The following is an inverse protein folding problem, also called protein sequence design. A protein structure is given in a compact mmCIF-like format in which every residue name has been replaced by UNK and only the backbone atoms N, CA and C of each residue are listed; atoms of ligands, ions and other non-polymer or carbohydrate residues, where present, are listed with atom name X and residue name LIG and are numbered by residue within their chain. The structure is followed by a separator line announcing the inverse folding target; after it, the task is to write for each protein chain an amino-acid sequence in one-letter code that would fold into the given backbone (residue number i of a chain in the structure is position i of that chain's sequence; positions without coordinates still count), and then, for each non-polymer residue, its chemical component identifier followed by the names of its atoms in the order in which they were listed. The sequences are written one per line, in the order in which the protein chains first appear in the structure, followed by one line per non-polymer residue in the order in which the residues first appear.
data_IF_690882625153
#
_entry.id   IF_690882625153
#
_cell.length_a   1.000
_cell.length_b   1.000
_cell.length_c   1.000
_cell.angle_alpha   90.00
_cell.angle_beta   90.00
_cell.angle_gamma   90.00
#
_symmetry.space_group_name_H-M   'P 1'
#
loop_
_entity.id
_entity.type
_entity.pdbx_description
1 polymer ?
#
# COMPACT_ATOMS: atom_id res chain seq x y z
N UNK A 1 45.53 -24.40 66.40
CA UNK A 1 46.37 -25.02 65.35
C UNK A 1 45.18 -25.14 63.90
N UNK A 2 44.29 -25.89 63.59
CA UNK A 2 43.50 -26.20 63.03
C UNK A 2 42.41 -24.85 63.27
N UNK A 3 41.78 -24.53 63.75
CA UNK A 3 40.79 -23.32 64.04
C UNK A 3 41.43 -22.21 63.31
N UNK A 4 42.52 -21.56 64.03
CA UNK A 4 43.60 -20.63 63.24
C UNK A 4 43.60 -20.73 61.51
N UNK A 5 43.36 -21.73 60.90
CA UNK A 5 43.88 -22.22 59.38
C UNK A 5 45.24 -21.80 59.19
N UNK A 6 45.76 -22.76 60.03
CA UNK A 6 47.39 -22.95 59.98
C UNK A 6 47.72 -23.97 59.78
N UNK A 7 46.82 -25.16 60.24
CA UNK A 7 47.34 -26.62 59.40
C UNK A 7 47.04 -27.07 58.08
N UNK A 8 45.41 -26.25 57.63
CA UNK A 8 44.69 -26.14 56.32
C UNK A 8 44.12 -25.23 55.90
N UNK A 9 44.25 -24.51 54.91
CA UNK A 9 43.83 -23.69 54.74
C UNK A 9 42.62 -23.53 53.42
N UNK A 10 41.14 -23.18 53.95
CA UNK A 10 40.23 -23.21 53.25
C UNK A 10 39.95 -21.84 51.98
N UNK A 11 38.88 -21.76 51.79
CA UNK A 11 38.61 -20.94 50.71
C UNK A 11 37.38 -20.87 51.89
N UNK A 12 37.10 -20.99 52.68
CA UNK A 12 36.09 -20.07 54.13
C UNK A 12 37.03 -20.39 55.13
N UNK A 13 36.98 -19.54 56.61
CA UNK A 13 37.48 -20.25 57.15
C UNK A 13 36.79 -20.76 58.28
N UNK A 14 37.49 -21.49 59.68
CA UNK A 14 36.77 -23.16 60.11
C UNK A 14 36.21 -22.08 61.24
N UNK A 15 35.01 -22.68 61.40
CA UNK A 15 34.07 -22.34 62.36
C UNK A 15 34.12 -23.20 63.93
N UNK A 16 34.38 -23.21 64.81
CA UNK A 16 34.24 -24.15 66.02
C UNK A 16 32.43 -23.82 66.67
N UNK A 17 32.50 -25.03 67.02
CA UNK A 17 30.41 -25.41 67.42
C UNK A 17 30.27 -26.03 68.62
N UNK A 18 30.07 -25.71 69.66
CA UNK A 18 29.22 -26.62 70.71
C UNK A 18 28.34 -26.96 70.59
N UNK A 19 27.77 -28.17 70.60
CA UNK A 19 26.42 -28.31 70.68
C UNK A 19 25.83 -29.23 72.36
N UNK A 20 24.61 -29.39 71.89
CA UNK A 20 24.20 -30.43 73.11
C UNK A 20 24.50 -31.88 73.30
N UNK A 21 25.44 -32.23 73.97
CA UNK A 21 25.94 -33.49 74.49
C UNK A 21 24.44 -34.73 74.99
N UNK A 22 24.48 -35.72 74.92
CA UNK A 22 23.59 -36.60 74.69
C UNK A 22 22.57 -36.67 76.22
N UNK A 23 23.29 -36.34 77.48
CA UNK A 23 22.82 -35.75 78.83
C UNK A 23 21.78 -34.32 78.74
N UNK A 24 22.41 -33.37 77.64
CA UNK A 24 21.83 -32.46 77.99
C UNK A 24 20.62 -32.21 77.18
N UNK A 25 20.18 -34.11 76.10
CA UNK A 25 19.11 -33.86 75.13
C UNK A 25 18.47 -34.55 75.97
N UNK A 26 19.10 -35.74 76.88
CA UNK A 26 17.98 -36.43 77.69
C UNK A 26 17.01 -35.46 78.34
N UNK A 27 17.90 -34.49 79.45
CA UNK A 27 17.26 -33.68 79.75
C UNK A 27 16.36 -32.13 79.32
N UNK A 28 16.36 -32.07 77.90
CA UNK A 28 15.46 -31.19 77.33
C UNK A 28 16.33 -29.80 77.78
N UNK A 29 17.60 -29.75 77.64
CA UNK A 29 17.29 -28.33 77.57
C UNK A 29 17.89 -27.18 76.70
N UNK A 30 17.22 -26.42 76.58
CA UNK A 30 16.71 -24.98 75.80
C UNK A 30 17.81 -25.02 75.03
N UNK A 31 17.51 -24.59 74.07
CA UNK A 31 18.46 -24.17 72.97
C UNK A 31 18.77 -22.60 72.93
N UNK A 32 18.21 -21.72 73.65
CA UNK A 32 18.73 -20.72 74.23
C UNK A 32 19.57 -20.51 75.50
N UNK A 33 19.23 -21.77 76.49
CA UNK A 33 20.43 -21.62 77.64
C UNK A 33 21.38 -22.44 76.60
N UNK A 34 21.66 -23.30 75.31
CA UNK A 34 22.66 -24.41 75.28
C UNK A 34 23.55 -23.40 74.15
N UNK A 35 23.06 -22.00 73.52
CA UNK A 35 23.27 -20.99 73.10
C UNK A 35 24.68 -20.52 73.93
N UNK A 36 23.95 -19.98 74.81
CA UNK A 36 24.37 -18.72 75.97
C UNK A 36 26.00 -19.81 76.74
N UNK A 37 25.13 -21.22 76.79
CA UNK A 37 26.50 -21.97 77.16
C UNK A 37 27.80 -22.18 75.95
N UNK A 38 27.52 -21.92 74.74
CA UNK A 38 28.53 -22.30 73.73
C UNK A 38 29.82 -20.75 73.78
N UNK A 39 28.58 -19.78 73.89
CA UNK A 39 29.25 -18.05 74.13
C UNK A 39 30.01 -18.41 75.26
N UNK A 40 29.53 -18.75 76.64
CA UNK A 40 30.52 -19.00 77.61
C UNK A 40 31.47 -19.40 77.65
N UNK A 41 31.60 -20.62 76.92
CA UNK A 41 32.78 -21.84 76.95
C UNK A 41 33.76 -20.73 75.86
N UNK A 42 33.42 -20.22 74.61
CA UNK A 42 34.41 -19.77 74.05
C UNK A 42 35.05 -18.55 74.46
N UNK A 43 34.08 -17.88 75.63
CA UNK A 43 35.02 -16.19 76.34
C UNK A 43 35.90 -16.79 77.41
N UNK A 44 35.71 -18.05 78.39
CA UNK A 44 36.28 -18.22 79.40
C UNK A 44 37.48 -19.44 79.44
N UNK A 45 37.37 -20.05 78.00
CA UNK A 45 38.46 -21.30 78.05
C UNK A 45 39.75 -20.22 77.33
N UNK A 46 40.62 -20.09 77.91
CA UNK A 46 42.19 -19.47 77.56
C UNK A 46 42.68 -19.48 76.11
N UNK A 47 42.43 -20.98 76.16
CA UNK A 47 42.53 -21.41 74.68
C UNK A 47 41.88 -20.79 73.07
N UNK A 48 40.61 -20.85 73.52
CA UNK A 48 39.72 -20.26 72.92
C UNK A 48 39.62 -19.11 72.41
N UNK A 49 39.76 -18.03 73.80
CA UNK A 49 39.50 -16.81 73.68
C UNK A 49 39.58 -15.72 73.47
N UNK A 50 40.78 -15.89 72.27
CA UNK A 50 40.91 -15.02 71.24
C UNK A 50 40.29 -14.98 70.27
N UNK A 51 39.90 -16.46 70.19
CA UNK A 51 38.82 -16.44 69.06
C UNK A 51 37.11 -16.49 68.68
N UNK A 52 37.14 -15.99 69.90
CA UNK A 52 35.40 -15.97 70.21
C UNK A 52 34.65 -15.74 69.64
N UNK A 53 34.91 -14.43 68.60
CA UNK A 53 34.11 -13.52 68.53
C UNK A 53 33.92 -14.11 66.77
N UNK A 54 34.67 -15.24 66.61
CA UNK A 54 34.54 -15.85 65.21
C UNK A 54 34.31 -17.38 65.16
N UNK A 55 33.61 -17.85 66.62
CA UNK A 55 33.23 -19.03 66.95
C UNK A 55 31.78 -19.38 67.39
N UNK A 56 31.31 -19.86 67.16
CA UNK A 56 29.82 -20.56 67.82
C UNK A 56 28.96 -20.74 66.58
N UNK A 57 27.77 -21.40 66.61
CA UNK A 57 26.77 -21.21 65.73
C UNK A 57 26.39 -20.15 65.36
N UNK A 58 25.68 -18.98 66.32
CA UNK A 58 25.71 -17.89 66.19
C UNK A 58 26.39 -16.72 64.70
N UNK A 59 27.95 -17.19 65.02
CA UNK A 59 28.69 -16.27 64.39
C UNK A 59 28.75 -17.36 62.45
N UNK A 60 28.52 -18.64 63.00
CA UNK A 60 28.41 -19.83 61.60
C UNK A 60 26.88 -19.51 61.13
N UNK A 61 26.21 -19.25 61.58
CA UNK A 61 24.70 -19.00 61.06
C UNK A 61 24.99 -17.55 60.24
N UNK A 62 25.60 -16.56 60.85
CA UNK A 62 25.70 -15.09 60.30
C UNK A 62 26.60 -15.11 59.07
N UNK A 63 27.72 -15.86 58.61
CA UNK A 63 28.57 -16.03 57.94
C UNK A 63 27.70 -17.32 56.70
N UNK A 64 27.26 -17.87 56.89
CA UNK A 64 26.45 -19.08 56.21
C UNK A 64 25.44 -17.88 55.29
N UNK A 65 24.62 -17.12 56.20
CA UNK A 65 23.65 -15.86 55.52
C UNK A 65 24.34 -15.37 54.35
N UNK A 66 25.40 -14.55 54.93
CA UNK A 66 26.29 -13.60 54.29
C UNK A 66 26.94 -14.17 53.31
N UNK A 67 27.31 -15.78 53.14
CA UNK A 67 27.68 -16.25 51.99
C UNK A 67 26.49 -16.75 50.94
N UNK A 68 25.80 -17.16 51.63
CA UNK A 68 24.12 -17.18 50.23
C UNK A 68 23.74 -16.32 49.77
N UNK A 69 23.57 -14.87 50.83
CA UNK A 69 23.15 -13.86 49.81
C UNK A 69 24.36 -13.24 48.74
N UNK A 70 25.48 -13.76 48.84
CA UNK A 70 26.81 -13.00 47.61
C UNK A 70 26.07 -14.36 46.76
N UNK A 71 25.91 -15.34 46.95
CA UNK A 71 26.30 -16.39 45.58
C UNK A 71 24.58 -16.30 45.38
N UNK A 72 23.45 -15.67 45.77
CA UNK A 72 21.69 -15.17 45.65
C UNK A 72 22.25 -13.77 44.59
N UNK A 73 22.77 -12.93 44.90
CA UNK A 73 23.13 -11.57 44.42
C UNK A 73 24.04 -12.00 43.22
N UNK A 74 24.88 -12.81 43.27
CA UNK A 74 26.22 -13.00 42.07
C UNK A 74 25.32 -13.47 40.93
N UNK A 75 24.17 -14.53 41.08
CA UNK A 75 23.61 -15.29 39.81
C UNK A 75 22.02 -14.14 39.36
N UNK A 76 21.49 -13.78 40.19
CA UNK A 76 20.04 -12.93 39.54
C UNK A 76 20.38 -11.91 38.49
N UNK A 77 21.84 -11.51 38.16
CA UNK A 77 22.35 -10.85 37.20
C UNK A 77 21.80 -11.40 36.07
N UNK A 78 22.42 -13.01 35.75
CA UNK A 78 22.48 -13.97 34.97
C UNK A 78 21.21 -14.84 34.62
N UNK A 79 20.40 -15.21 36.01
CA UNK A 79 18.72 -14.89 35.79
C UNK A 79 18.18 -13.90 34.80
N UNK A 80 18.46 -12.86 35.38
CA UNK A 80 17.39 -11.84 34.55
C UNK A 80 17.50 -11.37 33.18
N UNK A 81 19.16 -11.61 32.80
CA UNK A 81 19.62 -12.16 31.51
C UNK A 81 19.10 -13.20 30.93
N UNK A 82 18.79 -14.40 30.85
CA UNK A 82 18.60 -15.49 30.44
C UNK A 82 16.86 -14.98 30.24
N UNK A 83 16.06 -14.51 31.51
CA UNK A 83 14.39 -14.41 31.56
C UNK A 83 14.11 -13.00 30.28
N UNK A 84 14.85 -12.19 30.40
CA UNK A 84 14.69 -11.19 28.90
C UNK A 84 15.34 -11.69 27.97
N UNK A 85 16.18 -12.67 27.91
CA UNK A 85 16.38 -13.44 26.53
C UNK A 85 15.32 -14.36 25.65
N UNK A 86 14.90 -14.68 26.80
CA UNK A 86 13.85 -15.67 26.58
C UNK A 86 12.11 -15.00 26.19
N UNK A 87 12.13 -14.68 27.04
CA UNK A 87 11.07 -12.64 26.68
C UNK A 87 11.16 -12.48 25.23
N UNK A 88 12.02 -11.93 24.78
CA UNK A 88 12.46 -11.40 23.50
C UNK A 88 12.30 -12.95 22.28
N UNK A 89 12.79 -13.56 22.15
CA UNK A 89 12.66 -14.77 21.81
C UNK A 89 11.25 -15.14 21.60
N UNK A 90 10.58 -15.46 22.67
CA UNK A 90 8.84 -15.71 22.76
C UNK A 90 7.82 -14.21 22.12
N UNK A 91 8.63 -13.55 21.55
CA UNK A 91 7.92 -12.23 21.67
C UNK A 91 8.28 -11.93 20.12
N UNK A 92 9.41 -12.31 19.24
CA UNK A 92 9.75 -12.45 18.16
C UNK A 92 9.09 -13.51 17.23
N UNK A 93 8.95 -14.45 18.35
CA UNK A 93 7.91 -16.04 17.66
C UNK A 93 6.54 -15.63 17.87
N UNK A 94 6.01 -14.74 18.65
CA UNK A 94 4.74 -14.78 18.68
C UNK A 94 4.21 -13.15 17.85
N UNK A 95 5.10 -12.38 17.14
CA UNK A 95 5.63 -11.58 16.46
C UNK A 95 4.98 -12.40 14.85
N UNK A 96 5.61 -13.40 14.56
CA UNK A 96 5.95 -13.68 13.31
C UNK A 96 4.43 -15.13 13.11
N UNK A 97 3.87 -15.27 14.41
CA UNK A 97 2.31 -16.32 14.58
C UNK A 97 1.11 -14.83 14.07
N UNK A 98 1.67 -14.05 14.40
CA UNK A 98 0.50 -13.00 14.08
C UNK A 98 -0.24 -12.81 15.50
N UNK A 99 -1.24 -11.89 15.05
CA UNK A 99 -2.45 -11.06 16.02
C UNK A 99 -3.76 -12.36 16.34
N UNK A 100 -4.08 -12.95 18.09
CA UNK A 100 -5.09 -13.71 18.03
C UNK A 100 -6.17 -12.96 17.34
N UNK A 101 -6.80 -14.17 16.94
CA UNK A 101 -8.11 -13.92 16.11
C UNK A 101 -9.60 -14.36 17.46
N UNK A 102 -10.40 -13.05 17.36
CA UNK A 102 -11.67 -13.36 18.29
C UNK A 102 -12.47 -14.72 17.98
N UNK A 103 -13.02 -15.09 18.85
CA UNK A 103 -13.88 -16.24 18.47
C UNK A 103 -15.22 -16.24 17.80
N UNK A 104 -15.99 -15.30 18.07
CA UNK A 104 -17.13 -14.40 17.69
C UNK A 104 -16.96 -14.04 16.35
N UNK A 105 -18.32 -13.68 15.51
CA UNK A 105 -18.37 -13.69 14.32
C UNK A 105 -17.82 -11.76 14.26
N UNK A 106 -18.05 -11.52 15.20
CA UNK A 106 -18.16 -9.96 15.56
C UNK A 106 -15.88 -9.37 14.57
N UNK A 107 -15.36 -10.29 16.07
CA UNK A 107 -14.02 -10.26 15.52
C UNK A 107 -13.58 -10.44 14.65
N UNK A 108 -13.78 -11.35 14.03
CA UNK A 108 -13.80 -12.41 12.73
C UNK A 108 -13.49 -10.89 11.71
N UNK A 109 -14.50 -10.65 11.57
CA UNK A 109 -15.36 -9.41 10.60
C UNK A 109 -14.28 -8.40 10.92
N UNK A 110 -13.95 -7.80 11.89
CA UNK A 110 -13.24 -6.89 12.35
C UNK A 110 -11.99 -7.20 11.89
N UNK A 111 -11.03 -7.95 11.97
CA UNK A 111 -9.69 -8.66 11.45
C UNK A 111 -9.75 -8.56 10.11
N UNK A 112 -11.00 -9.22 9.30
CA UNK A 112 -10.85 -8.66 8.07
C UNK A 112 -10.63 -8.24 7.53
N UNK A 113 -11.42 -6.88 8.06
CA UNK A 113 -11.82 -5.66 7.63
C UNK A 113 -10.54 -5.02 7.89
N UNK A 114 -9.78 -4.93 8.71
CA UNK A 114 -8.52 -4.66 9.27
C UNK A 114 -7.41 -5.15 7.94
N UNK A 115 -7.15 -6.12 7.58
CA UNK A 115 -6.52 -6.89 6.91
C UNK A 115 -7.14 -5.71 4.81
N UNK A 116 -8.43 -6.02 5.22
CA UNK A 116 -8.24 -5.48 3.44
C UNK A 116 -8.41 -3.85 3.68
N UNK A 117 -8.09 -3.23 4.55
CA UNK A 117 -7.94 -1.50 4.90
C UNK A 117 -6.27 -1.61 4.71
N UNK A 118 -5.49 -2.77 5.11
CA UNK A 118 -4.05 -2.65 4.86
C UNK A 118 -4.14 -2.89 3.19
N UNK A 119 -4.48 -3.80 2.39
CA UNK A 119 -4.37 -3.69 1.34
C UNK A 119 -5.04 -2.64 0.41
N UNK A 120 -6.15 -2.23 1.06
CA UNK A 120 -6.45 -0.87 0.22
C UNK A 120 -5.60 0.37 0.60
N UNK A 121 -4.92 0.78 1.48
CA UNK A 121 -4.11 1.63 1.77
C UNK A 121 -2.70 1.56 1.37
N UNK A 122 -2.13 0.06 0.75
CA UNK A 122 -0.99 -0.04 -0.07
C UNK A 122 -1.39 0.07 -1.57
N UNK A 123 -2.68 -0.32 -2.26
CA UNK A 123 -2.65 0.15 -3.61
C UNK A 123 -3.10 1.52 -3.35
N UNK A 124 -3.86 2.07 -2.72
CA UNK A 124 -3.92 3.49 -2.66
C UNK A 124 -2.57 4.20 -3.00
N UNK A 125 -1.73 3.60 -1.92
CA UNK A 125 -0.15 4.35 -2.05
C UNK A 125 0.32 3.74 -2.94
N UNK A 126 0.63 2.88 -4.09
CA UNK A 126 1.06 2.23 -5.04
C UNK A 126 0.26 3.26 -6.39
N UNK A 127 -1.07 3.81 -6.25
CA UNK A 127 -1.94 4.50 -7.51
C UNK A 127 -1.37 5.84 -7.02
N UNK A 128 -1.48 6.27 -6.06
CA UNK A 128 -1.01 7.80 -5.50
C UNK A 128 -0.12 8.12 -5.45
N UNK A 129 1.36 7.37 -5.47
CA UNK A 129 2.73 8.11 -5.49
C UNK A 129 3.12 9.28 -5.23
N UNK A 130 2.58 9.85 -4.07
CA UNK A 130 2.36 10.87 -3.14
C UNK A 130 1.86 12.14 -3.90
N UNK A 131 0.63 11.60 -4.66
CA UNK A 131 -0.58 12.74 -5.50
C UNK A 131 -1.90 12.53 -5.36
N UNK A 132 -1.92 12.70 -3.60
CA UNK A 132 -3.33 13.11 -2.77
C UNK A 132 -3.72 14.66 -2.61
N UNK A 133 -2.58 15.26 -2.92
CA UNK A 133 -3.22 16.49 -2.64
C UNK A 133 -2.83 17.43 -3.81
N UNK A 134 -2.99 17.09 -5.09
CA UNK A 134 -2.82 17.28 -6.57
C UNK A 134 -4.60 17.75 -7.43
N UNK A 135 -5.27 16.84 -6.57
CA UNK A 135 -6.37 16.52 -7.52
C UNK A 135 -8.05 17.21 -6.78
N UNK A 136 -7.71 17.78 -5.65
CA UNK A 136 -8.22 18.78 -4.50
C UNK A 136 -8.25 19.57 -4.35
N UNK A 137 -7.98 20.69 -5.17
CA UNK A 137 -7.84 22.53 -5.58
C UNK A 137 -7.86 23.16 -6.17
N UNK A 138 -8.79 23.47 -6.91
CA UNK A 138 -9.38 24.45 -6.32
C UNK A 138 -10.56 24.57 -7.47
N UNK A 139 -11.37 24.38 -6.63
CA UNK A 139 -13.04 24.63 -6.86
C UNK A 139 -13.62 26.49 -5.76
N UNK A 140 -12.12 26.59 -5.28
CA UNK A 140 -12.37 27.53 -4.97
C UNK A 140 -11.04 28.76 -5.06
N UNK A 141 -11.20 29.32 -6.35
CA UNK A 141 -10.72 30.47 -6.68
C UNK A 141 -11.70 31.24 -7.91
N UNK A 142 -13.13 31.25 -7.90
CA UNK A 142 -13.40 32.51 -8.91
C UNK A 142 -13.01 34.02 -8.15
N UNK A 143 -12.22 34.40 -8.49
CA UNK A 143 -12.05 36.05 -8.47
C UNK A 143 -10.32 35.93 -9.54
N UNK A 144 -10.62 37.00 -10.58
CA UNK A 144 -9.38 37.56 -11.46
C UNK A 144 -8.10 37.48 -11.43
N UNK A 145 -6.98 37.33 -11.84
CA UNK A 145 -6.48 38.25 -12.64
C UNK A 145 -4.92 37.57 -12.96
N UNK A 146 -5.41 38.29 -14.38
CA UNK A 146 -3.87 38.55 -14.97
C UNK A 146 -2.36 38.11 -15.16
N UNK A 147 -1.62 37.75 -15.81
CA UNK A 147 -0.14 37.60 -15.82
C UNK A 147 0.76 36.59 -14.76
N UNK A 148 0.45 35.57 -14.87
CA UNK A 148 1.28 34.50 -14.24
C UNK A 148 1.34 33.53 -15.29
N UNK A 149 2.84 33.25 -16.14
CA UNK A 149 3.30 32.36 -16.83
C UNK A 149 3.41 30.71 -16.30
N UNK A 150 2.11 30.29 -16.33
CA UNK A 150 1.72 28.93 -15.58
C UNK A 150 2.47 27.56 -16.18
N UNK A 151 3.11 28.08 -17.73
CA UNK A 151 4.05 27.21 -18.47
C UNK A 151 5.36 27.30 -17.57
N UNK A 152 5.96 28.38 -17.41
CA UNK A 152 7.25 28.68 -16.57
C UNK A 152 7.11 28.14 -15.28
N UNK A 153 5.91 28.08 -14.40
CA UNK A 153 5.75 27.80 -13.18
C UNK A 153 5.88 26.08 -13.31
N UNK A 154 4.82 25.20 -14.14
CA UNK A 154 5.00 23.99 -13.92
C UNK A 154 6.15 23.28 -14.56
N UNK A 155 7.29 24.16 -15.44
CA UNK A 155 8.46 24.10 -15.86
C UNK A 155 9.70 23.88 -14.95
N UNK A 156 9.31 24.74 -13.76
CA UNK A 156 10.48 25.08 -12.74
C UNK A 156 10.00 24.06 -11.80
N UNK A 157 8.65 23.50 -11.65
CA UNK A 157 8.40 22.60 -10.79
C UNK A 157 8.51 21.36 -11.04
N UNK A 158 8.37 20.40 -12.25
CA UNK A 158 8.78 19.83 -13.04
C UNK A 158 10.61 19.43 -12.92
N UNK A 159 11.29 20.53 -13.03
CA UNK A 159 12.88 20.32 -12.58
C UNK A 159 13.41 20.30 -11.84
N UNK A 160 12.75 20.92 -10.37
CA UNK A 160 13.43 20.48 -9.10
C UNK A 160 12.68 18.89 -8.60
N UNK A 161 12.18 18.29 -9.01
CA UNK A 161 11.35 17.29 -8.19
C UNK A 161 11.95 15.91 -8.91
N UNK A 162 12.30 16.10 -9.94
CA UNK A 162 13.07 15.03 -11.16
C UNK A 162 14.23 14.32 -10.21
N UNK A 163 14.59 14.70 -9.35
CA UNK A 163 15.26 14.02 -8.21
C UNK A 163 15.16 12.94 -7.22
N UNK A 164 14.12 12.43 -6.51
CA UNK A 164 14.02 11.52 -5.91
C UNK A 164 12.80 10.82 -6.12
N UNK A 165 12.91 9.28 -6.79
CA UNK A 165 12.33 8.18 -6.72
C UNK A 165 10.56 7.74 -7.32
N UNK A 166 11.29 6.96 -8.50
CA UNK A 166 10.17 5.29 -8.43
C UNK A 166 8.56 5.61 -9.57
N UNK A 167 9.01 5.04 -10.48
CA UNK A 167 8.23 5.42 -11.76
C UNK A 167 6.52 4.76 -10.91
N UNK A 168 5.82 5.87 -10.35
CA UNK A 168 4.52 5.33 -9.89
C UNK A 168 3.23 4.62 -10.82
N UNK A 169 2.47 4.54 -10.07
CA UNK A 169 0.95 4.14 -11.17
C UNK A 169 0.41 5.16 -11.57
N UNK A 170 -0.10 6.05 -10.91
CA UNK A 170 0.04 7.52 -11.60
C UNK A 170 1.03 8.24 -13.04
N UNK A 171 2.30 7.92 -12.51
CA UNK A 171 3.11 8.27 -13.61
C UNK A 171 2.93 7.19 -15.28
N UNK A 172 2.54 6.02 -15.01
CA UNK A 172 2.18 4.92 -16.00
C UNK A 172 0.92 5.50 -16.63
N UNK A 173 -0.07 5.51 -15.95
CA UNK A 173 -1.31 5.84 -16.54
C UNK A 173 -0.72 7.88 -17.16
N UNK A 174 -0.13 8.74 -16.81
CA UNK A 174 0.18 9.28 -17.49
C UNK A 174 0.67 9.49 -18.97
N UNK A 175 1.70 7.98 -18.70
CA UNK A 175 2.28 7.92 -19.77
C UNK A 175 1.59 7.47 -21.26
N UNK A 176 0.03 6.69 -20.73
CA UNK A 176 -0.98 6.45 -21.94
C UNK A 176 -1.53 7.50 -22.56
N UNK A 177 -1.42 8.64 -21.23
CA UNK A 177 -2.57 9.84 -21.86
C UNK A 177 -1.37 11.10 -22.81
N UNK A 178 -0.06 11.09 -22.88
CA UNK A 178 0.66 12.14 -23.20
C UNK A 178 1.40 11.72 -24.24
N UNK A 179 1.82 10.08 -24.21
CA UNK A 179 2.06 9.71 -25.06
C UNK A 179 1.37 8.51 -26.04
N UNK A 180 0.95 7.79 -25.77
CA UNK A 180 0.20 6.98 -26.44
C UNK A 180 -1.32 7.45 -27.27
N UNK A 181 -1.79 7.95 -26.39
CA UNK A 181 -3.14 8.61 -27.18
C UNK A 181 -2.88 9.33 -28.10
N UNK A 182 -2.24 10.61 -28.10
CA UNK A 182 -1.46 11.49 -29.04
C UNK A 182 -0.55 10.55 -30.14
N UNK A 183 0.04 10.05 -29.97
CA UNK A 183 1.09 9.32 -31.00
C UNK A 183 -0.48 8.46 -31.62
N UNK A 184 -1.23 7.61 -31.30
CA UNK A 184 -2.34 6.98 -31.63
C UNK A 184 -3.20 8.01 -32.93
N UNK A 185 -3.14 9.02 -32.15
CA UNK A 185 -4.14 9.62 -33.04
C UNK A 185 -3.68 10.56 -34.13
N UNK A 186 -2.47 10.93 -34.02
CA UNK A 186 -1.48 11.27 -35.06
C UNK A 186 -1.22 10.50 -36.37
N UNK A 187 -1.08 8.95 -35.65
CA UNK A 187 -1.19 8.15 -36.93
C UNK A 187 -2.45 7.92 -37.84
N UNK A 188 -3.44 7.82 -37.56
CA UNK A 188 -4.66 8.09 -38.13
C UNK A 188 -4.88 9.02 -39.05
N UNK A 189 -4.62 10.02 -38.86
CA UNK A 189 -4.47 11.31 -39.17
C UNK A 189 -3.75 11.75 -40.47
N UNK A 190 -2.19 10.78 -40.35
CA UNK A 190 -1.24 10.84 -41.21
C UNK A 190 -1.54 9.96 -42.45
N UNK A 191 -2.88 8.75 -42.33
CA UNK A 191 -3.07 7.02 -43.04
C UNK A 191 -4.22 7.68 -43.71
N UNK A 192 -4.97 8.14 -42.95
CA UNK A 192 -6.72 8.21 -43.55
C UNK A 192 -6.82 9.04 -44.05
N UNK A 193 -6.38 10.14 -44.51
CA UNK A 193 -6.80 11.37 -45.55
C UNK A 193 -6.75 11.23 -46.53
N UNK A 194 -5.72 10.70 -46.90
CA UNK A 194 -4.81 10.50 -48.56
C UNK A 194 -6.14 9.45 -48.67
N UNK A 195 -6.12 8.17 -47.78
CA UNK A 195 -6.70 6.99 -48.92
C UNK A 195 -8.65 6.92 -48.80
N UNK A 196 -8.95 7.93 -48.30
CA UNK A 196 -10.52 8.31 -48.08
C UNK A 196 -10.99 8.93 -49.58
N UNK A 197 -9.99 10.05 -49.73
CA UNK A 197 -9.79 10.74 -50.67
C UNK A 197 -10.06 10.06 -52.19
N UNK A 198 -9.00 8.90 -51.97
CA UNK A 198 -8.98 8.22 -53.15
C UNK A 198 -9.69 7.09 -53.77
N UNK A 199 -10.64 6.41 -52.40
CA UNK A 199 -11.55 5.62 -52.27
C UNK A 199 -12.87 5.66 -52.25
N UNK A 200 -13.27 6.50 -52.05
CA UNK A 200 -15.07 6.92 -51.73
C UNK A 200 -15.54 7.29 -53.00
N UNK A 201 -14.58 7.05 -54.30
CA UNK A 201 -15.06 7.77 -55.88
C UNK A 201 -15.85 9.12 -55.82
N UNK A 202 -15.02 9.79 -55.03
CA UNK A 202 -15.98 11.11 -54.56
C UNK A 202 -16.05 12.01 -56.15
N UNK A 203 -17.39 12.14 -56.39
CA UNK A 203 -18.51 12.82 -57.90
C UNK A 203 -18.65 13.76 -57.03
N UNK A 204 -17.98 15.19 -57.42
CA UNK A 204 -17.99 16.73 -56.93
C UNK A 204 -19.89 17.14 -57.15
N UNK A 205 -20.03 16.61 -58.39
CA UNK A 205 -21.40 16.85 -59.08
C UNK A 205 -22.37 16.48 -59.30
N UNK A 206 -22.76 15.61 -57.99
CA UNK A 206 -23.72 14.67 -57.43
C UNK A 206 -24.38 15.26 -56.00
N UNK A 207 -23.35 15.14 -55.25
CA UNK A 207 -23.76 15.74 -54.07
C UNK A 207 -23.21 17.40 -53.39
N UNK A 208 -24.62 17.70 -52.86
CA UNK A 208 -24.29 19.08 -52.17
C UNK A 208 -22.75 19.39 -51.24
N UNK A 209 -21.78 19.90 -51.88
CA UNK A 209 -20.25 19.99 -51.08
C UNK A 209 -20.65 20.19 -49.29
N UNK A 210 -21.45 20.46 -48.65
CA UNK A 210 -21.73 20.27 -47.30
C UNK A 210 -21.90 18.80 -47.08
N UNK A 211 -22.80 17.84 -47.59
CA UNK A 211 -22.56 16.28 -47.39
C UNK A 211 -21.36 15.92 -47.53
N UNK A 212 -20.46 16.05 -48.37
CA UNK A 212 -19.13 15.43 -48.92
C UNK A 212 -18.34 15.56 -47.11
N UNK A 213 -18.15 16.68 -46.58
CA UNK A 213 -17.40 17.34 -45.87
C UNK A 213 -17.89 16.66 -44.68
N UNK A 214 -19.28 16.19 -44.88
CA UNK A 214 -20.37 15.93 -43.12
C UNK A 214 -19.53 14.56 -43.26
N UNK A 215 -19.70 13.63 -44.33
CA UNK A 215 -19.06 12.14 -44.25
C UNK A 215 -17.74 12.06 -44.48
N UNK A 216 -16.78 12.50 -44.93
CA UNK A 216 -15.54 12.77 -44.85
C UNK A 216 -14.99 13.09 -43.32
N UNK A 217 -15.45 13.92 -42.66
CA UNK A 217 -15.32 14.24 -40.97
C UNK A 217 -15.36 12.95 -40.08
N UNK A 218 -16.90 12.88 -40.63
CA UNK A 218 -17.78 11.35 -39.91
C UNK A 218 -16.80 9.88 -39.97
N UNK A 219 -16.71 9.85 -40.88
CA UNK A 219 -15.25 8.72 -41.09
C UNK A 219 -14.39 8.68 -40.74
N UNK A 220 -13.73 9.43 -40.94
CA UNK A 220 -12.27 10.17 -39.88
C UNK A 220 -12.22 10.16 -38.62
N UNK A 221 -13.61 11.08 -37.78
CA UNK A 221 -13.65 10.54 -36.84
C UNK A 221 -14.11 9.45 -35.70
N UNK A 222 -14.86 8.64 -36.63
CA UNK A 222 -15.31 7.13 -36.30
C UNK A 222 -13.94 6.21 -35.79
N UNK A 223 -12.26 6.35 -36.58
CA UNK A 223 -11.80 5.71 -36.38
C UNK A 223 -11.07 6.39 -35.00
N UNK A 224 -10.87 7.42 -34.20
CA UNK A 224 -10.53 7.81 -33.17
C UNK A 224 -11.16 7.09 -32.03
N UNK A 225 -12.10 6.32 -31.57
CA UNK A 225 -12.81 4.76 -31.10
C UNK A 225 -11.96 4.10 -30.41
N UNK A 226 -10.95 3.52 -31.80
CA UNK A 226 -9.91 2.32 -31.85
C UNK A 226 -8.92 3.08 -30.23
N UNK A 227 -8.16 4.46 -30.70
CA UNK A 227 -7.14 4.45 -29.49
C UNK A 227 -8.15 5.18 -28.50
N UNK A 228 -8.94 5.53 -28.19
CA UNK A 228 -10.16 5.95 -27.16
C UNK A 228 -10.17 4.53 -26.14
N UNK A 229 -10.15 3.42 -27.04
CA UNK A 229 -10.50 2.49 -26.56
C UNK A 229 -9.04 1.93 -25.64
N UNK A 230 -8.24 2.02 -26.19
CA UNK A 230 -7.18 1.30 -26.46
C UNK A 230 -6.13 1.92 -25.29
N UNK A 231 -6.72 3.21 -24.87
CA UNK A 231 -6.55 4.27 -23.35
C UNK A 231 -6.88 3.80 -22.75
N UNK A 232 -8.50 3.39 -22.40
CA UNK A 232 -9.00 2.29 -21.61
C UNK A 232 -8.56 1.35 -20.86
N UNK A 233 -8.08 0.31 -21.47
CA UNK A 233 -7.67 -1.21 -21.67
C UNK A 233 -5.93 -0.95 -21.06
N UNK A 234 -5.78 0.42 -21.52
CA UNK A 234 -4.26 0.68 -20.85
C UNK A 234 -3.86 0.84 -19.52
N UNK A 235 -5.24 1.56 -19.24
CA UNK A 235 -5.28 2.10 -18.14
C UNK A 235 -5.92 0.94 -16.76
N UNK A 236 -6.16 0.41 -17.68
CA UNK A 236 -7.19 -0.97 -16.55
C UNK A 236 -6.45 -2.26 -16.21
N UNK A 237 -5.22 -2.18 -17.35
CA UNK A 237 -4.19 -2.96 -17.15
C UNK A 237 -2.84 -3.22 -16.34
N UNK A 238 -2.98 -1.37 -16.17
CA UNK A 238 -2.12 -0.56 -14.73
C UNK A 238 -2.80 -0.80 -13.64
N UNK A 239 -4.22 -0.98 -13.44
CA UNK A 239 -4.86 -0.95 -12.13
C UNK A 239 -4.59 -2.30 -11.32
N UNK A 240 -5.00 -3.27 -12.56
CA UNK A 240 -4.83 -4.42 -12.50
C UNK A 240 -3.09 -4.95 -11.75
N UNK A 241 -2.28 -4.42 -12.43
CA UNK A 241 -1.13 -4.70 -12.01
C UNK A 241 -0.75 -4.28 -10.44
N UNK A 242 -1.26 -3.27 -10.05
CA UNK A 242 -1.19 -2.34 -9.38
C UNK A 242 -1.97 -3.40 -7.68
N UNK A 243 -3.37 -3.68 -8.00
CA UNK A 243 -3.87 -4.07 -7.35
C UNK A 243 -2.72 -6.22 -7.21
N UNK A 244 -2.43 -6.43 -7.71
CA UNK A 244 -1.54 -7.73 -7.85
C UNK A 244 -0.43 -7.11 -6.67
N UNK A 245 0.62 -6.16 -7.19
CA UNK A 245 1.61 -5.53 -6.50
C UNK A 245 1.35 -5.32 -5.03
N UNK A 246 -0.17 -4.82 -4.71
CA UNK A 246 -0.27 -4.52 -3.24
C UNK A 246 -0.64 -5.57 -2.13
N UNK A 247 -1.20 -6.78 -3.28
CA UNK A 247 -1.56 -7.67 -2.53
C UNK A 247 -0.54 -8.87 -2.41
N UNK A 248 0.85 -8.61 -3.06
CA UNK A 248 2.46 -9.01 -2.65
C UNK A 248 2.78 -8.36 -1.72
N UNK A 249 2.22 -7.08 -1.11
CA UNK A 249 3.28 -6.49 -0.49
C UNK A 249 2.54 -6.41 0.97
N UNK A 250 1.10 -6.54 0.93
CA UNK A 250 0.42 -7.33 2.45
C UNK A 250 0.56 -8.31 3.23
N UNK A 251 1.39 -8.18 4.07
CA UNK A 251 1.88 -9.39 4.47
C UNK A 251 0.91 -10.40 5.53
N UNK A 252 -0.11 -10.11 6.13
CA UNK A 252 -1.48 -10.28 6.38
C UNK A 252 -2.03 -11.21 5.45
N UNK A 253 -2.34 -10.68 4.40
CA UNK A 253 -2.75 -11.77 3.03
C UNK A 253 -1.75 -12.99 2.81
N UNK A 254 -0.55 -12.85 2.94
CA UNK A 254 0.06 -14.04 3.00
C UNK A 254 -0.29 -15.19 4.08
N UNK A 255 -0.85 -14.68 5.18
CA UNK A 255 -0.83 -15.57 6.22
C UNK A 255 -2.30 -16.63 6.05
N UNK A 256 -3.52 -15.57 5.42
CA UNK A 256 -4.59 -16.12 4.95
C UNK A 256 -4.94 -16.47 3.32
N UNK A 257 -4.45 -17.58 2.70
CA UNK A 257 -4.66 -17.92 1.58
C UNK A 257 -6.02 -17.37 0.82
N UNK A 258 -7.41 -18.23 1.83
CA UNK A 258 -8.37 -18.30 1.03
C UNK A 258 -8.94 -16.91 1.29
N UNK A 259 -8.95 -15.66 2.00
CA UNK A 259 -9.23 -14.29 2.32
C UNK A 259 -8.33 -13.63 0.73
N UNK A 260 -6.91 -13.61 0.62
CA UNK A 260 -6.38 -13.26 -0.46
C UNK A 260 -6.92 -13.90 -2.04
N UNK A 261 -7.31 -14.81 -2.53
CA UNK A 261 -8.35 -15.17 -3.62
C UNK A 261 -9.59 -14.31 -3.51
N UNK A 262 -10.29 -14.59 -2.32
CA UNK A 262 -11.24 -13.41 -2.39
C UNK A 262 -11.57 -11.71 -2.08
N UNK A 263 -10.33 -11.44 -1.74
CA UNK A 263 -10.17 -9.94 -1.62
C UNK A 263 -9.39 -9.68 -3.39
N UNK A 264 -8.62 -10.65 -3.71
CA UNK A 264 -7.84 -10.49 -4.93
C UNK A 264 -9.03 -10.33 -6.42
N UNK A 265 -9.94 -11.20 -6.07
CA UNK A 265 -11.29 -11.58 -7.03
C UNK A 265 -11.83 -10.37 -7.26
N UNK A 266 -12.06 -10.06 -5.59
CA UNK A 266 -13.40 -8.83 -5.72
C UNK A 266 -12.72 -7.24 -5.97
N UNK A 267 -11.74 -7.32 -5.93
CA UNK A 267 -10.75 -6.19 -6.59
C UNK A 267 -11.23 -5.83 -8.46
N UNK A 268 -10.25 -7.04 -9.00
CA UNK A 268 -10.51 -7.25 -10.13
C UNK A 268 -11.74 -7.29 -10.72
N UNK A 269 -13.09 -8.43 -10.01
CA UNK A 269 -14.12 -7.62 -10.73
C UNK A 269 -15.14 -6.25 -10.56
N UNK A 270 -14.28 -5.47 -9.09
CA UNK A 270 -14.33 -4.05 -9.19
C UNK A 270 -13.78 -3.11 -10.46
N UNK A 271 -12.80 -3.50 -10.45
CA UNK A 271 -11.97 -2.57 -11.73
C UNK A 271 -12.42 -3.07 -13.44
N UNK A 272 -12.61 -4.28 -13.33
CA UNK A 272 -13.87 -4.43 -14.80
C UNK A 272 -14.98 -4.08 -14.67
N UNK A 273 -16.22 -3.81 -13.67
CA UNK A 273 -16.90 -3.07 -13.62
C UNK A 273 -17.12 -1.29 -14.05
N UNK A 274 -15.82 -0.59 -13.49
CA UNK A 274 -15.37 0.24 -13.76
C UNK A 274 -14.68 0.86 -15.52
N UNK A 275 -13.69 0.03 -15.82
CA UNK A 275 -13.68 -0.40 -16.81
C UNK A 275 -14.85 -0.36 -17.95
N UNK A 276 -15.50 -1.02 -17.68
CA UNK A 276 -16.45 -1.17 -18.56
C UNK A 276 -17.61 0.50 -18.93
N UNK A 277 -18.10 0.87 -17.40
CA UNK A 277 -18.37 2.25 -17.76
C UNK A 277 -17.48 3.62 -18.17
N UNK A 278 -16.29 3.25 -18.11
CA UNK A 278 -15.05 3.86 -18.46
C UNK A 278 -15.31 3.86 -20.10
N UNK A 279 -15.36 2.77 -20.85
CA UNK A 279 -15.56 2.21 -22.12
C UNK A 279 -16.60 2.99 -22.60
N UNK A 280 -17.54 2.99 -22.24
CA UNK A 280 -19.03 3.69 -22.18
C UNK A 280 -18.69 5.02 -22.27
N UNK A 281 -18.59 5.71 -21.20
CA UNK A 281 -18.53 7.42 -21.37
C UNK A 281 -17.70 7.68 -22.03
N UNK A 282 -16.23 6.86 -22.05
CA UNK A 282 -15.02 7.59 -23.01
C UNK A 282 -15.63 7.18 -24.80
N UNK A 283 -15.93 6.42 -25.16
CA UNK A 283 -16.84 6.26 -26.60
C UNK A 283 -17.81 7.27 -26.77
N UNK A 284 -18.83 7.14 -26.25
CA UNK A 284 -19.77 8.50 -25.74
C UNK A 284 -19.11 9.99 -26.09
N UNK A 285 -18.50 10.46 -25.71
CA UNK A 285 -17.65 11.58 -25.65
C UNK A 285 -17.43 11.48 -27.60
N UNK A 286 -16.41 10.86 -27.84
CA UNK A 286 -16.23 10.44 -29.43
C UNK A 286 -17.24 10.34 -30.27
N UNK A 287 -18.17 9.95 -29.92
CA UNK A 287 -19.98 10.04 -30.65
C UNK A 287 -20.40 10.90 -30.70
N UNK A 288 -20.22 11.52 -28.94
CA UNK A 288 -20.84 13.18 -29.46
C UNK A 288 -20.02 14.43 -30.44
N UNK A 289 -18.52 13.82 -30.63
CA UNK A 289 -18.15 15.15 -31.93
C UNK A 289 -18.61 14.55 -33.16
N UNK A 290 -18.94 13.25 -33.27
CA UNK A 290 -19.34 12.78 -35.05
C UNK A 290 -20.55 13.23 -35.47
N UNK A 291 -21.33 12.99 -34.67
CA UNK A 291 -22.62 13.54 -34.34
C UNK A 291 -22.83 15.19 -34.82
N UNK A 292 -22.26 16.10 -34.16
CA UNK A 292 -22.56 17.54 -34.63
C UNK A 292 -21.39 18.17 -34.88
N UNK A 293 -21.50 19.36 -36.34
CA UNK A 293 -20.44 19.56 -36.73
C UNK A 293 -20.28 21.38 -35.87
N UNK A 294 -18.96 21.79 -35.55
CA UNK A 294 -18.94 22.62 -35.00
C UNK A 294 -18.87 24.09 -36.05
N UNK A 295 -20.16 24.25 -35.94
CA UNK A 295 -20.17 25.67 -37.27
C UNK A 295 -19.30 26.89 -37.19
N UNK A 296 -18.86 27.10 -36.08
CA UNK A 296 -18.25 28.23 -35.85
C UNK A 296 -16.70 27.89 -35.97
N UNK A 297 -16.13 26.77 -36.52
CA UNK A 297 -15.39 26.67 -37.55
C UNK A 297 -15.48 26.87 -39.00
N UNK A 298 -16.57 26.20 -39.50
CA UNK A 298 -16.85 26.87 -41.01
C UNK A 298 -17.35 28.10 -40.94
N UNK A 299 -17.25 28.91 -39.95
CA UNK A 299 -17.51 30.38 -40.24
C UNK A 299 -16.27 31.18 -40.34
N UNK A 300 -15.21 30.49 -39.95
CA UNK A 300 -13.70 31.63 -40.02
C UNK A 300 -13.09 31.19 -40.70
N UNK A 301 -13.25 29.89 -41.61
CA UNK A 301 -12.51 29.38 -42.98
C UNK A 301 -12.51 30.86 -43.64
N UNK A 302 -11.39 31.26 -44.40
CA UNK A 302 -11.54 32.14 -45.40
C UNK A 302 -12.76 32.18 -46.85
N UNK A 303 -13.38 33.01 -46.63
CA UNK A 303 -14.38 33.38 -48.14
C UNK A 303 -12.93 33.90 -48.99
N UNK A 304 -12.84 33.25 -49.38
CA UNK A 304 -12.12 33.46 -51.02
C UNK A 304 -13.31 34.33 -51.64
N UNK A 305 -13.15 35.73 -51.82
CA UNK A 305 -14.69 35.91 -53.35
C UNK A 305 -13.93 35.25 -54.53
N UNK A 306 -14.88 34.49 -55.04
CA UNK A 306 -14.21 33.83 -56.29
C UNK A 306 -14.60 34.80 -57.21
N UNK A 307 -13.07 35.49 -57.89
CA UNK A 307 -13.25 36.28 -58.58
C UNK A 307 -13.91 35.55 -59.95
N UNK A 308 -15.55 35.60 -60.44
CA UNK A 308 -15.63 34.64 -61.29
C UNK A 308 -15.33 34.14 -62.61
N UNK A 309 -14.41 32.86 -62.33
CA UNK A 309 -14.38 32.55 -63.60
C UNK A 309 -14.90 32.45 -65.02
N UNK A 310 -14.15 32.89 -66.11
CA UNK A 310 -14.81 33.12 -67.34
C UNK A 310 -15.39 32.02 -67.96
N UNK A 311 -16.80 32.49 -68.36
CA UNK A 311 -18.09 31.60 -68.88
C UNK A 311 -17.35 30.81 -69.66
N UNK A 312 -16.01 30.17 -69.90
CA UNK A 312 -15.83 29.54 -70.90
C UNK A 312 -14.73 28.13 -70.05
N UNK A 313 -15.07 28.68 -69.14
CA UNK A 313 -13.94 26.73 -68.09
C UNK A 313 -15.35 26.34 -68.27
N UNK A 314 -14.63 24.75 -68.54
CA UNK A 314 -15.18 23.48 -68.37
C UNK A 314 -16.00 23.55 -66.97
N UNK A 315 -17.26 23.37 -66.76
CA UNK A 315 -17.37 22.85 -65.22
C UNK A 315 -16.59 21.93 -64.74
N UNK A 316 -15.97 21.14 -65.55
CA UNK A 316 -14.79 19.98 -64.91
C UNK A 316 -13.68 20.86 -64.53
N UNK A 317 -13.24 21.87 -64.93
CA UNK A 317 -12.07 22.80 -64.71
C UNK A 317 -12.65 23.44 -63.09
N UNK A 318 -13.55 23.83 -62.73
CA UNK A 318 -14.02 24.32 -61.88
C UNK A 318 -13.84 23.71 -60.09
N UNK A 319 -13.56 21.82 -60.72
CA UNK A 319 -13.28 21.32 -59.49
C UNK A 319 -11.80 20.73 -59.54
N UNK A 320 -10.83 21.90 -59.84
CA UNK A 320 -9.49 21.37 -59.91
C UNK A 320 -8.52 20.64 -58.85
N UNK A 321 -7.87 19.61 -58.90
CA UNK A 321 -6.66 19.29 -57.67
C UNK A 321 -7.01 20.41 -56.66
N UNK A 322 -6.56 21.87 -56.92
CA UNK A 322 -6.29 22.97 -55.90
C UNK A 322 -7.81 22.92 -55.09
N UNK A 323 -8.79 22.69 -55.41
CA UNK A 323 -10.13 22.47 -55.25
C UNK A 323 -10.35 21.32 -53.93
N UNK A 324 -9.62 20.41 -54.69
CA UNK A 324 -9.97 19.00 -53.42
C UNK A 324 -8.77 19.06 -52.88
N UNK A 325 -7.47 19.47 -52.73
CA UNK A 325 -6.81 19.88 -51.71
C UNK A 325 -7.07 20.99 -50.58
N UNK A 326 -8.21 21.79 -50.94
CA UNK A 326 -8.35 22.81 -50.05
C UNK A 326 -9.88 21.91 -49.31
N UNK A 327 -10.42 21.20 -49.72
CA UNK A 327 -11.23 19.91 -49.09
C UNK A 327 -10.61 19.52 -47.58
N UNK A 328 -9.77 18.70 -48.31
CA UNK A 328 -8.60 17.86 -47.90
C UNK A 328 -8.10 18.55 -46.21
N UNK A 329 -7.73 19.56 -46.68
CA UNK A 329 -7.25 20.70 -46.05
C UNK A 329 -8.12 20.98 -45.14
N UNK A 330 -9.20 21.82 -45.31
CA UNK A 330 -10.43 21.90 -44.47
C UNK A 330 -10.73 20.76 -43.62
N UNK A 331 -11.12 19.74 -43.79
CA UNK A 331 -11.47 18.71 -43.26
C UNK A 331 -10.60 18.12 -42.54
N UNK A 332 -8.95 18.09 -42.65
CA UNK A 332 -7.76 18.32 -41.60
C UNK A 332 -7.84 18.95 -40.81
N UNK A 333 -7.88 20.35 -40.80
CA UNK A 333 -7.91 21.39 -39.51
C UNK A 333 -9.50 20.92 -38.76
N UNK A 334 -10.59 21.10 -39.17
CA UNK A 334 -11.44 20.29 -38.29
C UNK A 334 -11.18 19.25 -37.46
N UNK A 335 -10.56 18.06 -38.34
CA UNK A 335 -10.25 16.95 -37.10
C UNK A 335 -9.38 17.23 -36.47
N UNK A 336 -8.37 17.69 -36.51
CA UNK A 336 -7.15 17.95 -36.17
C UNK A 336 -7.40 19.12 -34.31
N UNK A 337 -8.95 20.16 -34.84
CA UNK A 337 -9.07 20.42 -33.71
C UNK A 337 -10.15 19.75 -32.93
N UNK A 338 -11.06 18.70 -33.47
CA UNK A 338 -11.89 17.72 -32.57
C UNK A 338 -10.63 16.94 -32.05
N UNK A 339 -9.86 16.60 -32.26
CA UNK A 339 -8.65 15.81 -31.97
C UNK A 339 -7.86 16.31 -30.66
N UNK A 340 -7.60 17.86 -30.76
CA UNK A 340 -7.52 18.55 -29.65
C UNK A 340 -8.16 18.42 -28.23
N UNK A 341 -9.19 18.50 -28.55
CA UNK A 341 -10.23 18.72 -27.74
C UNK A 341 -10.79 17.24 -26.68
N UNK A 342 -10.69 15.96 -28.05
CA UNK A 342 -10.90 14.76 -27.42
C UNK A 342 -9.28 14.28 -26.83
N UNK A 343 -8.34 15.08 -26.83
CA UNK A 343 -6.90 14.52 -25.94
C UNK A 343 -7.16 15.55 -24.89
N UNK A 344 -8.36 16.28 -24.34
CA UNK A 344 -8.47 16.82 -22.71
C UNK A 344 -10.05 16.07 -22.26
N UNK A 345 -10.57 15.56 -23.52
CA UNK A 345 -11.58 15.16 -22.25
C UNK A 345 -11.45 13.69 -22.30
N UNK A 346 -10.78 12.66 -23.34
CA UNK A 346 -10.99 11.50 -23.38
C UNK A 346 -10.13 10.86 -21.69
N UNK A 347 -9.12 11.64 -21.75
CA UNK A 347 -8.15 11.33 -20.42
C UNK A 347 -9.10 11.51 -18.96
N UNK A 348 -9.89 12.94 -18.86
CA UNK A 348 -10.70 13.03 -17.74
C UNK A 348 -11.15 12.02 -17.26
N UNK A 349 -12.38 11.21 -18.49
CA UNK A 349 -13.24 10.63 -18.74
C UNK A 349 -12.61 9.25 -17.81
N UNK A 350 -11.58 8.61 -18.46
CA UNK A 350 -10.87 7.62 -18.06
C UNK A 350 -10.57 8.04 -16.30
N UNK A 351 -10.31 8.68 -16.09
CA UNK A 351 -9.70 8.83 -14.75
C UNK A 351 -10.87 9.48 -13.63
N UNK A 352 -11.79 10.24 -14.08
CA UNK A 352 -12.93 9.80 -13.45
C UNK A 352 -14.04 8.44 -13.27
N UNK A 353 -13.95 7.32 -14.13
CA UNK A 353 -15.28 6.66 -14.26
C UNK A 353 -13.46 5.34 -13.56
N UNK A 354 -12.46 5.51 -14.00
CA UNK A 354 -11.68 4.35 -13.43
C UNK A 354 -10.62 4.71 -12.16
N UNK A 355 -9.50 5.48 -12.31
CA UNK A 355 -8.30 5.62 -11.24
C UNK A 355 -9.15 6.51 -10.07
N UNK A 356 -10.18 7.47 -10.19
CA UNK A 356 -10.77 8.30 -9.17
C UNK A 356 -11.70 6.56 -7.90
N UNK A 357 -12.43 6.27 -8.99
CA UNK A 357 -13.77 5.42 -8.34
C UNK A 357 -13.00 3.97 -8.24
N UNK A 358 -11.86 3.74 -8.75
CA UNK A 358 -10.93 2.46 -8.13
C UNK A 358 -10.29 3.19 -6.85
N UNK A 359 -9.91 4.27 -6.49
CA UNK A 359 -9.11 5.07 -5.69
C UNK A 359 -10.05 4.92 -3.95
N UNK A 360 -11.85 5.20 -4.22
CA UNK A 360 -12.63 5.32 -3.35
C UNK A 360 -13.45 4.29 -3.02
N UNK A 361 -13.86 3.33 -3.77
CA UNK A 361 -14.94 2.38 -3.67
C UNK A 361 -14.26 0.80 -4.30
N UNK A 362 -12.77 0.82 -4.30
CA UNK A 362 -12.57 -0.70 -4.68
C UNK A 362 -13.14 -2.20 -4.32
N UNK A 363 -13.52 -1.81 -3.00
CA UNK A 363 -13.83 -2.77 -1.81
C UNK A 363 -15.46 -3.10 -1.44
N UNK A 364 -15.63 -1.66 -1.72
CA UNK A 364 -17.31 -1.47 -1.49
C UNK A 364 -17.87 -2.71 -1.22
N UNK A 365 -18.26 -3.05 -2.50
CA UNK A 365 -19.04 -4.33 -2.64
C UNK A 365 -18.62 -5.44 -1.97
N UNK A 366 -17.22 -5.59 -1.59
CA UNK A 366 -16.96 -6.85 -0.90
C UNK A 366 -17.40 -6.51 0.71
N UNK A 367 -17.04 -5.23 0.69
CA UNK A 367 -17.33 -4.83 2.26
C UNK A 367 -19.08 -5.31 2.49
N UNK A 368 -19.80 -4.65 1.78
CA UNK A 368 -21.11 -4.65 1.55
C UNK A 368 -22.09 -6.50 1.61
N UNK A 369 -20.87 -7.36 0.76
CA UNK A 369 -21.42 -8.99 1.00
C UNK A 369 -20.78 -9.65 2.14
N UNK A 370 -19.20 -9.05 2.72
CA UNK A 370 -18.81 -9.46 3.93
C UNK A 370 -19.85 -8.78 5.36
N UNK A 371 -20.56 -8.22 5.16
CA UNK A 371 -21.43 -7.79 6.26
C UNK A 371 -22.77 -8.71 6.28
N UNK A 372 -22.82 -9.81 5.53
CA UNK A 372 -23.96 -10.28 5.32
C UNK A 372 -23.05 -12.29 5.56
N UNK A 373 -22.32 -12.02 6.06
CA UNK A 373 -21.42 -13.65 5.54
C UNK A 373 -21.78 -13.72 7.58
N UNK A 374 -22.58 -15.10 7.37
CA UNK A 374 -22.39 -15.90 8.60
C UNK A 374 -20.79 -16.69 8.95
N UNK A 375 -20.77 -16.59 10.87
CA UNK A 375 -19.19 -16.74 11.32
C UNK A 375 -18.98 -17.83 10.58
N UNK A 376 -19.33 -19.27 10.26
CA UNK A 376 -18.97 -20.21 9.67
C UNK A 376 -17.96 -20.25 8.51
N UNK A 377 -18.48 -19.17 7.32
CA UNK A 377 -17.72 -18.50 6.04
C UNK A 377 -16.96 -17.56 6.79
N UNK A 378 -17.01 -16.89 7.70
CA UNK A 378 -15.93 -15.62 8.02
C UNK A 378 -15.01 -16.44 8.71
N UNK A 379 -14.85 -17.57 9.51
CA UNK A 379 -13.57 -18.88 9.85
C UNK A 379 -13.44 -19.33 8.38
N UNK A 380 -14.00 -19.68 7.86
CA UNK A 380 -13.59 -20.62 6.51
C UNK A 380 -12.21 -19.28 5.69
N UNK A 381 -12.56 -18.03 5.63
CA UNK A 381 -11.94 -16.99 4.56
C UNK A 381 -10.60 -16.68 5.95
N UNK A 382 -10.75 -17.07 6.86
CA UNK A 382 -9.09 -17.22 8.29
C UNK A 382 -8.62 -18.28 8.41
N UNK A 383 -9.33 -19.20 7.62
CA UNK A 383 -8.63 -20.22 7.62
C UNK A 383 -7.46 -20.87 8.80
N UNK A 384 -7.24 -20.25 9.71
CA UNK A 384 -6.23 -20.18 10.35
C UNK A 384 -6.08 -21.83 10.66
N UNK A 385 -4.76 -22.15 10.48
CA UNK A 385 -4.41 -23.66 11.42
C UNK A 385 -4.55 -23.65 12.75
N UNK A 386 -5.29 -24.58 13.37
CA UNK A 386 -5.60 -24.91 14.77
C UNK A 386 -4.46 -25.12 15.57
N UNK A 387 -3.08 -25.59 14.83
CA UNK A 387 -1.87 -25.57 15.51
C UNK A 387 -1.37 -24.34 15.62
N UNK A 388 -1.32 -23.34 14.98
CA UNK A 388 -1.22 -22.08 14.96
C UNK A 388 -1.84 -20.81 16.30
N UNK A 389 -2.90 -21.45 16.23
CA UNK A 389 -3.91 -20.69 17.50
C UNK A 389 -3.54 -21.71 18.81
N UNK A 390 -2.93 -23.03 19.18
CA UNK A 390 -2.79 -23.30 19.89
C UNK A 390 -1.20 -22.66 20.41
N UNK A 391 -0.43 -22.88 19.43
CA UNK A 391 0.99 -22.59 19.23
C UNK A 391 1.01 -21.14 19.85
N UNK A 392 0.35 -20.31 19.69
CA UNK A 392 -0.31 -18.91 19.78
C UNK A 392 -0.50 -18.64 21.19
N UNK A 393 -1.64 -19.43 21.78
CA UNK A 393 -2.04 -19.58 23.21
C UNK A 393 -0.70 -19.70 24.14
N UNK A 394 -0.40 -20.89 23.65
CA UNK A 394 0.71 -21.47 24.68
C UNK A 394 1.67 -20.86 25.20
N UNK A 395 2.31 -19.90 23.48
CA UNK A 395 3.05 -18.98 23.97
C UNK A 395 2.89 -17.83 24.77
N UNK A 396 1.48 -16.60 24.38
CA UNK A 396 1.09 -15.93 25.21
C UNK A 396 1.02 -16.46 26.86
N UNK A 397 0.62 -17.26 27.27
CA UNK A 397 0.38 -18.14 28.65
C UNK A 397 1.80 -17.97 29.26
N UNK A 398 2.68 -18.42 28.58
CA UNK A 398 4.27 -18.22 29.07
C UNK A 398 4.85 -16.94 29.14
N UNK A 399 4.67 -16.13 28.28
CA UNK A 399 4.81 -14.71 28.95
C UNK A 399 3.87 -13.71 29.58
N UNK A 400 2.90 -14.46 30.58
CA UNK A 400 2.24 -13.92 31.21
C UNK A 400 2.77 -14.26 32.69
N UNK A 401 3.24 -15.56 32.69
CA UNK A 401 4.32 -16.10 33.81
C UNK A 401 5.46 -15.97 33.99
#
# INVERSE_FOLDING_TARGET
MILEGKSYRLKFPWVGVVNRSQANINKNVDMIAARRREREYFSTTPEYRHLAHRMGSEHLAKMLSKHLETVIKSRIPGIQSLINKTIAELETELSRLGKPIAADAGGKLCTIMEICCLFYQNFREHLDGVYVSRLVLPSLIHLSLTSFNFANFVRDFVLTFNIVHRRTGGDKVYNVFDNQLPAALKRILGSSLLKLMEADGYQPHLIAPEQGYCHLIESTLVTIRGPAEAAVDATHSILKDLVHKAMSETPELKQYPALRVEVGNAAIESLERMRDQSKKATLQLVDMECCYLTVEFFRKLPQDVDKGGSATQSIFDRYNDSYLRRIGSTVLSYVNMVCATLRHSIPKSIVYCQVREAKRSLLDFFYTELGKLEQKRLSALLNEDPTIMERRSALAKRLEL
#
